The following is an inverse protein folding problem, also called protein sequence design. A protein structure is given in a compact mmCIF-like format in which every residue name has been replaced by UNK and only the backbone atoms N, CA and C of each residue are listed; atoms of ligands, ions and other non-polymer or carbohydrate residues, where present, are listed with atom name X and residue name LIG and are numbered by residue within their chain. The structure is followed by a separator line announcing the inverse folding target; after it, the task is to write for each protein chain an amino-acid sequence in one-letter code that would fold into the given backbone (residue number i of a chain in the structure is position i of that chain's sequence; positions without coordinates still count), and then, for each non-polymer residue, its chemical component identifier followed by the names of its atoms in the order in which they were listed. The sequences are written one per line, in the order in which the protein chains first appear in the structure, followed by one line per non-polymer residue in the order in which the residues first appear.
data_IF_763625140705
#
_entry.id   IF_763625140705
#
_cell.length_a   1.000
_cell.length_b   1.000
_cell.length_c   1.000
_cell.angle_alpha   90.00
_cell.angle_beta   90.00
_cell.angle_gamma   90.00
#
_symmetry.space_group_name_H-M   'P 1'
#
loop_
_entity.id
_entity.type
_entity.pdbx_description
1 polymer ?
#
# COMPACT_ATOMS: atom_id res chain seq x y z
N UNK A 1 -8.30 20.01 4.79
CA UNK A 1 -9.10 19.53 5.69
C UNK A 1 -8.47 20.23 7.09
N UNK A 2 -8.64 21.12 8.09
CA UNK A 2 -8.29 22.16 8.68
C UNK A 2 -9.38 22.00 10.49
N UNK A 3 -8.82 23.02 11.24
CA UNK A 3 -9.28 23.65 12.78
C UNK A 3 -9.93 24.89 12.22
N UNK A 4 -10.74 24.83 13.47
CA UNK A 4 -11.56 26.01 13.77
C UNK A 4 -10.83 27.53 13.87
N UNK A 5 -9.87 28.62 13.18
CA UNK A 5 -9.36 29.58 13.25
C UNK A 5 -9.94 31.25 13.97
N UNK A 6 -11.04 30.74 13.73
CA UNK A 6 -12.12 32.30 14.24
C UNK A 6 -12.00 32.34 15.42
N UNK A 7 -12.83 31.68 16.26
CA UNK A 7 -13.65 31.27 17.35
C UNK A 7 -12.90 31.80 18.56
N UNK A 8 -12.82 32.85 19.35
CA UNK A 8 -12.18 33.12 20.53
C UNK A 8 -13.09 32.04 21.61
N UNK A 9 -12.44 31.14 22.60
CA UNK A 9 -13.23 30.42 23.03
C UNK A 9 -13.04 30.86 24.92
N UNK A 10 -13.83 30.40 25.50
CA UNK A 10 -13.44 30.49 27.30
C UNK A 10 -12.36 29.16 27.59
N UNK A 11 -11.37 29.96 28.08
CA UNK A 11 -10.53 28.43 28.37
C UNK A 11 -10.39 27.67 29.42
N UNK A 12 -11.41 28.55 30.32
CA UNK A 12 -12.58 27.20 31.62
C UNK A 12 -13.82 27.20 30.80
N UNK A 13 -14.52 27.13 29.67
CA UNK A 13 -16.15 26.39 29.47
C UNK A 13 -15.95 25.15 28.97
N UNK A 14 -14.40 24.36 29.25
CA UNK A 14 -14.58 23.22 29.07
C UNK A 14 -15.00 22.28 27.73
N UNK A 15 -15.22 23.54 26.15
CA UNK A 15 -15.39 23.21 25.04
C UNK A 15 -13.90 23.16 24.28
N UNK A 16 -13.36 22.36 23.43
CA UNK A 16 -12.43 22.61 22.95
C UNK A 16 -12.18 23.16 21.78
N UNK A 17 -10.90 23.73 20.84
CA UNK A 17 -10.87 24.26 19.42
C UNK A 17 -11.99 23.20 18.12
N UNK A 18 -12.12 23.62 17.71
CA UNK A 18 -13.15 22.74 16.75
C UNK A 18 -12.08 22.20 15.92
N UNK A 19 -12.39 20.69 15.62
CA UNK A 19 -10.89 19.87 14.87
C UNK A 19 -11.39 18.48 14.27
N UNK A 20 -11.16 18.05 13.18
CA UNK A 20 -11.27 16.85 12.91
C UNK A 20 -10.75 15.54 13.32
N UNK A 21 -11.40 14.36 12.93
CA UNK A 21 -10.28 12.96 13.20
C UNK A 21 -11.22 12.54 11.93
N UNK A 22 -9.99 11.90 11.02
CA UNK A 22 -10.83 11.32 10.15
C UNK A 22 -10.11 9.66 10.24
N UNK A 23 -10.86 8.90 10.27
CA UNK A 23 -10.39 7.17 10.44
C UNK A 23 -11.08 6.60 8.58
N UNK A 24 -9.86 5.92 8.28
CA UNK A 24 -10.42 5.10 7.25
C UNK A 24 -11.52 4.09 7.72
N UNK A 25 -12.33 3.91 6.73
CA UNK A 25 -13.23 2.64 6.80
C UNK A 25 -12.74 1.39 6.94
N UNK A 26 -11.65 1.33 5.94
CA UNK A 26 -10.84 -0.14 5.76
C UNK A 26 -9.62 -0.17 6.65
N UNK A 27 -9.25 -1.30 6.88
CA UNK A 27 -8.16 -1.35 7.51
C UNK A 27 -7.31 -2.20 6.82
N UNK A 28 -6.12 -2.53 7.63
CA UNK A 28 -5.05 -3.45 6.77
C UNK A 28 -3.69 -3.54 7.55
N UNK A 29 -3.69 -5.09 6.92
CA UNK A 29 -2.21 -5.73 7.38
C UNK A 29 -1.21 -5.51 6.19
N UNK A 30 0.55 -5.22 6.46
CA UNK A 30 0.93 -5.16 6.10
C UNK A 30 0.66 -3.92 4.72
N UNK A 31 1.79 -4.01 3.93
CA UNK A 31 1.76 -2.97 2.84
C UNK A 31 2.87 -1.89 2.51
N UNK A 32 2.24 -1.26 1.69
CA UNK A 32 3.06 0.07 1.48
C UNK A 32 2.32 1.41 1.52
N UNK A 33 2.43 2.48 2.66
CA UNK A 33 0.99 3.65 2.37
C UNK A 33 2.12 4.41 2.21
N UNK A 34 1.62 5.34 1.51
CA UNK A 34 2.17 6.41 0.30
C UNK A 34 1.34 7.79 0.44
N UNK A 35 1.64 8.73 1.57
CA UNK A 35 0.85 9.92 1.17
C UNK A 35 1.83 11.13 1.00
N UNK A 36 1.14 12.00 -0.22
CA UNK A 36 1.73 13.02 -0.77
C UNK A 36 0.88 14.45 -0.44
N UNK A 37 1.62 15.26 -0.06
CA UNK A 37 1.20 16.14 1.20
C UNK A 37 1.22 17.59 0.34
N UNK A 38 0.97 18.25 -0.01
CA UNK A 38 1.53 20.12 -0.37
C UNK A 38 1.39 20.62 0.81
N UNK A 39 0.31 19.86 2.08
CA UNK A 39 0.72 20.93 3.39
C UNK A 39 -0.19 19.83 4.38
N UNK A 40 0.80 20.41 5.84
CA UNK A 40 0.16 19.37 6.95
C UNK A 40 0.32 20.71 8.12
N UNK A 41 -0.48 20.83 9.39
CA UNK A 41 -0.70 21.81 10.20
C UNK A 41 0.99 22.50 10.47
N UNK A 42 0.64 23.79 10.57
CA UNK A 42 2.31 24.73 10.55
C UNK A 42 2.86 23.99 12.11
N UNK A 43 3.37 24.42 12.35
CA UNK A 43 4.55 24.74 13.80
C UNK A 43 3.68 25.63 14.47
N UNK A 44 2.50 25.11 15.21
CA UNK A 44 1.38 26.04 15.81
C UNK A 44 1.80 26.06 16.90
N UNK A 45 2.12 26.65 18.14
CA UNK A 45 1.64 26.55 20.07
C UNK A 45 0.66 26.47 20.23
N UNK A 46 0.57 25.15 20.82
CA UNK A 46 -0.33 24.02 21.55
C UNK A 46 -1.17 23.41 20.63
N UNK A 47 -0.75 22.93 18.97
CA UNK A 47 -1.06 22.22 18.26
C UNK A 47 -0.80 20.89 18.28
N UNK A 48 -1.34 19.58 17.98
CA UNK A 48 -0.66 18.47 17.62
C UNK A 48 -1.15 17.63 17.25
N UNK A 49 -0.66 17.64 15.67
CA UNK A 49 -0.78 16.86 14.56
C UNK A 49 -0.98 15.61 14.26
N UNK A 50 -1.39 14.42 13.72
CA UNK A 50 -0.76 12.83 13.23
C UNK A 50 -1.37 12.45 12.36
N UNK A 51 -1.02 12.01 11.52
CA UNK A 51 -0.93 11.13 10.25
C UNK A 51 -0.63 9.81 10.79
N UNK A 52 -1.00 8.98 10.96
CA UNK A 52 -1.26 7.61 11.54
C UNK A 52 -1.80 6.37 11.30
N UNK A 53 -1.61 5.11 11.89
CA UNK A 53 -2.21 4.01 11.69
C UNK A 53 -2.46 3.50 13.35
N UNK A 54 -4.39 2.68 13.61
CA UNK A 54 -3.65 2.36 14.43
C UNK A 54 -5.33 1.04 14.73
N UNK A 55 -4.36 0.16 15.15
CA UNK A 55 -5.21 -1.58 15.54
C UNK A 55 -6.60 -1.09 16.61
N UNK A 56 -7.25 -2.56 16.78
CA UNK A 56 -7.86 -2.30 17.54
C UNK A 56 -7.52 -2.84 19.06
N UNK A 57 -8.38 -2.47 20.35
CA UNK A 57 -8.02 -3.04 21.09
C UNK A 57 -6.36 -2.38 21.67
N UNK A 58 -6.34 -0.92 21.94
CA UNK A 58 -5.17 -0.33 21.90
C UNK A 58 -4.51 -0.41 23.36
N UNK A 59 -3.38 -1.18 23.95
CA UNK A 59 -2.13 -0.54 22.85
C UNK A 59 -2.16 -2.35 22.24
N UNK A 60 -2.73 -3.28 22.03
CA UNK A 60 -2.40 -4.38 22.04
C UNK A 60 -2.58 -4.76 20.39
N UNK A 61 -3.06 -4.20 19.85
CA UNK A 61 -3.00 -3.83 18.33
C UNK A 61 -2.41 -3.58 17.72
N UNK A 62 -1.42 -2.42 18.50
CA UNK A 62 -0.29 -1.49 18.23
C UNK A 62 -0.98 -0.03 17.34
N UNK A 63 -0.54 0.91 17.67
CA UNK A 63 -0.31 2.48 16.82
C UNK A 63 1.18 2.80 16.33
N UNK A 64 0.92 3.30 14.98
CA UNK A 64 2.38 3.50 14.34
C UNK A 64 1.87 5.15 13.63
N UNK A 65 2.86 5.59 14.24
CA UNK A 65 3.07 7.59 13.96
C UNK A 65 3.86 7.78 13.15
N UNK A 66 2.83 8.28 11.91
CA UNK A 66 3.98 8.14 10.78
C UNK A 66 4.51 9.64 10.24
N UNK A 67 3.62 10.42 11.04
CA UNK A 67 4.06 12.07 11.00
C UNK A 67 3.46 12.52 12.18
N UNK A 68 3.77 13.17 13.44
CA UNK A 68 3.72 13.24 14.51
C UNK A 68 4.94 14.37 15.31
N UNK A 69 3.97 15.68 16.07
CA UNK A 69 4.67 16.71 16.68
C UNK A 69 4.08 17.21 17.51
N UNK A 70 4.30 18.33 18.26
CA UNK A 70 3.28 19.03 18.99
C UNK A 70 4.26 20.64 19.04
N UNK A 71 3.45 21.44 19.61
CA UNK A 71 4.30 22.93 19.57
C UNK A 71 4.64 23.66 18.52
N UNK A 72 6.27 23.99 18.84
CA UNK A 72 6.87 24.43 18.20
C UNK A 72 8.44 23.09 17.12
N UNK A 73 7.45 22.23 17.31
CA UNK A 73 8.34 20.88 16.74
C UNK A 73 8.97 21.24 15.44
N UNK A 74 9.73 21.05 14.46
CA UNK A 74 10.04 21.58 13.55
C UNK A 74 10.61 20.37 12.53
N UNK A 75 10.90 19.40 13.39
CA UNK A 75 11.33 18.01 12.64
C UNK A 75 10.09 17.34 13.29
N UNK A 76 10.21 15.98 12.33
CA UNK A 76 9.13 15.13 12.82
C UNK A 76 9.17 13.89 13.42
N UNK A 77 8.27 13.36 14.35
CA UNK A 77 8.68 12.25 15.73
C UNK A 77 7.84 11.05 14.96
N UNK A 78 8.34 9.58 14.17
CA UNK A 78 8.32 8.33 14.27
C UNK A 78 8.12 7.78 15.16
N UNK A 79 7.29 7.38 15.60
CA UNK A 79 6.86 5.95 16.72
C UNK A 79 5.94 4.98 16.89
N UNK A 80 5.90 3.99 17.57
CA UNK A 80 5.57 3.08 17.89
C UNK A 80 5.16 2.47 19.05
N UNK A 81 3.67 2.65 19.57
CA UNK A 81 3.28 2.34 20.49
C UNK A 81 2.58 0.47 20.71
N UNK A 82 3.18 0.35 21.16
CA UNK A 82 2.83 -1.41 21.52
C UNK A 82 2.21 -2.03 23.17
N UNK A 83 1.84 -3.25 23.06
CA UNK A 83 1.86 -3.53 24.68
C UNK A 83 3.55 -4.75 24.91
N UNK A 84 3.88 -5.17 25.81
CA UNK A 84 5.12 -5.48 26.74
C UNK A 84 5.69 -5.95 25.09
N UNK A 85 7.08 -6.44 25.28
CA UNK A 85 8.48 -7.24 24.59
C UNK A 85 8.43 -6.85 23.05
N UNK A 86 8.45 -5.31 22.75
CA UNK A 86 8.75 -4.93 21.82
C UNK A 86 9.68 -3.62 22.02
N UNK A 87 10.53 -4.02 21.42
CA UNK A 87 11.99 -3.25 21.04
C UNK A 87 12.45 -3.31 19.49
N UNK A 88 12.74 -1.61 19.26
CA UNK A 88 13.54 -1.53 18.11
C UNK A 88 15.25 -1.07 18.25
N UNK A 89 15.64 -1.67 17.28
CA UNK A 89 17.31 -1.77 17.40
C UNK A 89 18.08 -0.25 16.96
N UNK A 90 17.93 0.51 16.18
CA UNK A 90 18.40 1.62 16.08
C UNK A 90 19.42 1.80 15.03
N UNK A 91 18.93 1.20 14.09
CA UNK A 91 20.70 0.77 13.19
C UNK A 91 19.93 0.85 11.72
N UNK A 92 20.61 1.24 10.59
CA UNK A 92 20.06 1.48 9.16
C UNK A 92 19.10 2.47 9.21
N UNK A 93 18.95 3.40 9.85
CA UNK A 93 18.43 4.70 9.93
C UNK A 93 19.11 5.66 9.80
N UNK A 94 18.06 6.87 8.92
CA UNK A 94 18.92 8.52 8.89
C UNK A 94 18.36 9.17 10.06
N UNK A 95 17.29 9.01 11.03
CA UNK A 95 17.08 9.76 11.94
C UNK A 95 18.06 9.22 13.57
N UNK A 96 17.44 9.80 14.28
CA UNK A 96 17.81 9.99 15.71
C UNK A 96 16.77 9.34 16.81
N UNK A 97 17.67 8.09 16.71
CA UNK A 97 16.50 7.07 17.82
C UNK A 97 16.23 8.14 19.38
N UNK A 98 15.35 8.19 19.72
CA UNK A 98 14.86 8.91 21.12
C UNK A 98 14.43 7.59 22.15
N UNK A 99 13.95 6.59 21.78
CA UNK A 99 13.34 5.90 22.89
C UNK A 99 13.57 4.36 22.01
N UNK A 100 14.35 3.11 22.54
CA UNK A 100 13.95 1.94 21.84
C UNK A 100 12.71 0.74 22.23
N UNK A 101 12.08 1.36 23.02
CA UNK A 101 10.94 0.85 23.58
C UNK A 101 9.81 0.75 23.48
N UNK A 102 9.16 -0.13 22.49
CA UNK A 102 7.41 0.72 22.05
C UNK A 102 6.71 0.23 23.14
N UNK A 103 7.01 0.00 24.07
CA UNK A 103 5.62 -0.32 25.38
C UNK A 103 4.89 0.78 25.60
N UNK A 104 3.67 1.12 25.44
CA UNK A 104 2.87 2.53 26.19
C UNK A 104 2.77 2.62 27.40
N UNK A 105 3.72 2.10 28.12
CA UNK A 105 4.36 2.90 29.65
C UNK A 105 5.58 3.50 29.53
N UNK A 106 6.18 3.04 28.31
CA UNK A 106 6.62 4.16 27.98
C UNK A 106 6.20 5.11 27.17
N UNK A 107 5.31 6.86 27.87
CA UNK A 107 4.98 7.40 27.32
C UNK A 107 5.34 7.80 25.68
N UNK A 108 6.38 7.95 25.39
CA UNK A 108 6.73 8.23 23.74
C UNK A 108 7.02 7.18 22.98
N UNK A 109 6.48 5.72 23.58
CA UNK A 109 6.60 4.73 22.62
C UNK A 109 8.68 4.24 22.28
N UNK A 110 8.27 3.64 20.98
CA UNK A 110 9.84 3.55 20.52
C UNK A 110 10.11 4.69 19.32
N UNK A 111 10.51 5.96 19.39
CA UNK A 111 10.31 6.75 18.53
C UNK A 111 11.93 7.26 18.02
N UNK A 112 11.95 8.27 16.59
CA UNK A 112 12.77 8.05 16.21
C UNK A 112 12.63 9.32 15.40
N UNK A 113 13.48 10.55 15.95
CA UNK A 113 13.30 11.98 15.06
C UNK A 113 14.28 12.00 14.08
N UNK A 114 13.16 12.36 12.77
CA UNK A 114 13.57 12.91 11.45
C UNK A 114 15.04 13.76 11.77
N UNK A 115 16.04 13.48 11.11
CA UNK A 115 16.96 14.13 10.62
C UNK A 115 17.37 15.02 9.22
N UNK A 116 16.44 14.72 8.40
CA UNK A 116 16.48 15.43 6.74
C UNK A 116 15.53 16.58 7.55
N UNK A 117 16.21 17.73 6.93
CA UNK A 117 15.32 19.25 7.43
C UNK A 117 14.14 18.68 6.41
N UNK A 118 12.97 20.15 6.79
CA UNK A 118 12.27 20.40 6.33
C UNK A 118 10.87 19.05 6.33
N UNK A 119 11.28 18.28 7.40
CA UNK A 119 10.07 17.05 7.51
C UNK A 119 8.74 17.41 8.04
N UNK A 120 8.70 18.32 8.95
CA UNK A 120 7.41 18.53 9.82
C UNK A 120 7.28 20.38 9.88
N UNK A 121 6.04 20.62 9.96
CA UNK A 121 5.35 21.56 9.96
C UNK A 121 5.50 22.51 9.69
N UNK A 122 6.01 24.23 10.13
CA UNK A 122 5.88 25.33 9.31
C UNK A 122 7.05 25.31 7.58
N UNK A 123 8.55 24.61 8.54
CA UNK A 123 9.52 24.02 7.71
C UNK A 123 8.72 22.98 6.16
N UNK A 124 8.58 22.18 6.61
CA UNK A 124 7.87 21.31 5.31
C UNK A 124 6.63 21.99 4.40
N UNK A 125 5.97 22.64 5.01
CA UNK A 125 5.02 23.78 4.25
C UNK A 125 5.92 24.64 3.59
N UNK A 126 6.95 25.36 3.61
CA UNK A 126 7.19 26.33 3.54
C UNK A 126 8.62 25.83 2.04
N UNK A 127 8.70 24.36 2.24
CA UNK A 127 8.97 23.53 0.71
C UNK A 127 8.27 22.63 0.27
N UNK A 128 7.35 23.35 -0.17
CA UNK A 128 5.92 22.78 -0.98
C UNK A 128 6.02 21.55 -0.62
N UNK A 129 6.13 20.77 0.40
CA UNK A 129 5.81 19.36 1.27
C UNK A 129 6.44 18.77 0.70
N UNK A 130 5.91 16.90 0.31
CA UNK A 130 6.63 15.81 0.27
C UNK A 130 5.78 15.17 0.37
N UNK A 131 6.54 13.73 -0.14
CA UNK A 131 5.95 12.58 0.77
C UNK A 131 6.47 11.67 1.21
N UNK A 132 5.93 11.17 2.33
CA UNK A 132 5.86 10.46 3.31
C UNK A 132 5.49 8.93 2.71
N UNK A 133 6.42 7.74 3.01
CA UNK A 133 6.28 6.34 2.72
C UNK A 133 6.42 5.44 3.84
N UNK A 134 5.57 4.54 3.90
CA UNK A 134 5.34 3.96 5.43
C UNK A 134 5.25 2.20 4.65
N UNK A 135 6.32 1.53 4.82
CA UNK A 135 6.52 -0.10 4.00
C UNK A 135 6.14 -0.93 5.60
N UNK A 136 5.16 -1.78 5.81
CA UNK A 136 5.37 -2.51 6.79
C UNK A 136 4.85 -4.22 6.29
N UNK A 137 5.53 -4.82 7.00
CA UNK A 137 6.30 -6.23 6.94
C UNK A 137 6.14 -7.26 7.98
N UNK A 138 6.17 -8.42 8.11
CA UNK A 138 6.27 -9.18 9.00
C UNK A 138 7.57 -8.65 9.74
N UNK A 139 8.18 -7.87 9.31
CA UNK A 139 9.72 -8.23 9.78
C UNK A 139 10.48 -6.91 10.36
N UNK A 140 9.15 -5.60 9.87
CA UNK A 140 9.70 -4.56 10.14
C UNK A 140 8.43 -3.28 9.86
N UNK A 141 8.71 -2.18 10.47
CA UNK A 141 7.85 -0.96 9.80
C UNK A 141 8.88 -0.29 9.22
N UNK A 142 8.90 0.49 8.32
CA UNK A 142 10.22 1.18 7.83
C UNK A 142 9.23 2.90 7.06
N UNK A 143 9.60 4.46 7.46
CA UNK A 143 8.90 5.14 6.92
C UNK A 143 10.40 6.21 6.76
N UNK A 144 9.93 6.56 5.23
CA UNK A 144 10.86 7.33 4.38
C UNK A 144 9.80 8.97 4.30
N UNK A 145 11.20 9.70 4.49
CA UNK A 145 10.49 11.25 3.48
C UNK A 145 10.95 11.68 3.01
N UNK A 146 10.48 11.99 1.73
CA UNK A 146 10.61 12.31 0.25
C UNK A 146 10.59 14.45 0.61
N UNK A 147 11.44 14.66 0.12
CA UNK A 147 11.01 16.40 0.37
C UNK A 147 10.84 16.23 -1.30
N UNK A 148 9.95 17.26 -1.99
CA UNK A 148 9.40 17.99 -2.98
C UNK A 148 9.94 17.00 -4.02
N UNK A 149 11.31 18.26 -4.13
CA UNK A 149 12.25 18.26 -5.44
C UNK A 149 13.05 16.52 -5.15
N UNK A 150 12.39 15.59 -4.48
CA UNK A 150 13.63 14.67 -4.20
C UNK A 150 12.92 13.41 -4.42
N UNK A 151 11.59 13.40 -4.89
CA UNK A 151 10.65 12.55 -4.84
C UNK A 151 10.75 11.13 -5.62
N UNK A 152 10.78 10.21 -5.43
CA UNK A 152 11.51 8.89 -5.99
C UNK A 152 10.31 8.67 -7.44
N UNK A 153 10.90 8.59 -8.79
CA UNK A 153 10.17 8.78 -9.83
C UNK A 153 9.37 7.19 -9.71
N UNK A 154 9.93 5.92 -9.64
CA UNK A 154 8.82 5.12 -9.39
C UNK A 154 7.93 5.19 -8.50
N UNK A 155 7.51 6.11 -7.36
CA UNK A 155 5.89 6.46 -6.76
C UNK A 155 5.52 7.39 -7.43
N UNK A 156 6.01 8.17 -8.46
CA UNK A 156 5.42 8.83 -9.18
C UNK A 156 4.53 8.64 -10.66
N UNK A 157 5.43 7.17 -10.81
CA UNK A 157 5.19 6.02 -11.91
C UNK A 157 4.17 5.31 -11.54
N UNK A 158 3.41 5.40 -10.14
CA UNK A 158 2.87 4.42 -9.57
C UNK A 158 3.03 2.75 -9.76
N UNK A 159 4.61 2.78 -9.59
CA UNK A 159 5.03 1.30 -9.28
C UNK A 159 6.22 1.51 -8.29
N UNK A 160 5.81 1.55 -7.05
CA UNK A 160 6.94 1.90 -5.95
C UNK A 160 8.08 0.83 -5.48
N UNK A 161 8.93 0.94 -5.53
CA UNK A 161 9.68 -0.06 -4.97
C UNK A 161 10.74 0.21 -3.73
N UNK A 162 10.36 -0.05 -2.90
CA UNK A 162 11.03 0.66 -1.57
C UNK A 162 12.83 0.35 -1.16
N UNK A 163 12.86 -1.06 -2.18
CA UNK A 163 14.70 -1.34 -1.89
C UNK A 163 15.75 -0.69 -2.69
N UNK A 164 15.27 0.49 -3.45
CA UNK A 164 15.72 1.63 -4.00
C UNK A 164 15.70 2.53 -3.82
N UNK A 165 14.94 2.94 -2.27
CA UNK A 165 15.03 4.28 -1.93
C UNK A 165 15.71 4.68 -0.90
N UNK A 166 16.82 3.87 -0.58
CA UNK A 166 18.19 3.51 0.69
C UNK A 166 18.05 3.87 1.44
N UNK A 167 18.31 4.47 2.48
CA UNK A 167 18.23 4.04 4.11
C UNK A 167 16.71 4.93 4.58
N UNK A 168 15.98 4.40 5.62
CA UNK A 168 14.21 5.49 6.09
C UNK A 168 14.90 6.04 7.06
N UNK A 169 13.88 7.51 7.30
CA UNK A 169 13.83 8.25 8.01
C UNK A 169 14.60 7.31 9.58
N UNK A 170 13.04 6.52 9.77
CA UNK A 170 12.94 5.21 10.80
C UNK A 170 13.20 4.02 10.15
N UNK A 171 14.10 3.14 11.18
CA UNK A 171 13.46 1.63 11.03
C UNK A 171 13.15 1.16 12.21
N UNK A 172 12.14 0.74 11.72
CA UNK A 172 10.96 0.18 13.41
C UNK A 172 11.49 -1.25 13.13
N UNK A 173 12.50 -2.11 13.59
CA UNK A 173 13.69 -3.34 13.40
C UNK A 173 13.73 -3.63 14.67
N UNK A 174 13.99 -4.79 14.84
CA UNK A 174 14.77 -5.38 16.16
C UNK A 174 13.92 -6.65 17.20
N UNK A 175 13.96 -6.40 18.43
CA UNK A 175 13.50 -7.57 19.21
C UNK A 175 12.23 -7.06 19.18
N UNK A 176 11.01 -7.30 18.51
CA UNK A 176 9.60 -7.06 18.05
C UNK A 176 8.87 -8.23 17.34
N UNK A 177 8.09 -8.87 17.88
CA UNK A 177 7.34 -9.43 16.56
C UNK A 177 6.17 -8.52 15.79
N UNK A 178 6.53 -8.42 15.18
CA UNK A 178 5.75 -7.34 14.46
C UNK A 178 4.03 -7.85 14.10
N UNK A 179 4.13 -8.86 13.55
CA UNK A 179 2.45 -9.73 13.56
C UNK A 179 1.83 -9.91 14.86
N UNK A 180 2.35 -10.12 15.38
CA UNK A 180 1.76 -10.13 17.01
C UNK A 180 1.45 -9.00 17.32
N UNK A 181 1.97 -7.34 17.26
CA UNK A 181 1.80 -6.19 18.13
C UNK A 181 1.11 -5.77 16.76
N UNK A 182 1.39 -5.44 15.55
CA UNK A 182 0.17 -4.89 14.67
C UNK A 182 -0.61 -5.60 13.70
N UNK A 183 -1.90 -5.54 13.88
CA UNK A 183 -2.82 -6.06 13.02
C UNK A 183 -3.74 -5.14 12.72
N UNK A 184 -4.87 -5.35 11.73
CA UNK A 184 -6.20 -4.99 11.20
C UNK A 184 -6.15 -3.08 11.57
N UNK A 185 -4.69 -2.23 10.97
CA UNK A 185 -4.49 -0.62 11.09
C UNK A 185 -5.50 0.01 10.40
N UNK A 186 -6.45 1.14 10.80
CA UNK A 186 -7.13 1.57 9.93
C UNK A 186 -6.51 3.02 9.97
N UNK A 187 -6.33 3.78 9.05
CA UNK A 187 -4.98 5.43 8.84
C UNK A 187 -6.11 6.13 9.60
N UNK A 188 -5.38 7.27 10.37
CA UNK A 188 -6.40 8.51 10.73
C UNK A 188 -5.05 9.53 10.57
N UNK A 189 -5.81 10.74 9.92
CA UNK A 189 -5.73 12.04 10.19
C UNK A 189 -6.55 12.77 11.04
N UNK A 190 -6.07 13.37 12.24
CA UNK A 190 -6.49 14.45 12.90
C UNK A 190 -5.40 15.63 13.66
N UNK A 191 -5.79 16.20 14.05
CA UNK A 191 -5.27 18.04 14.75
C UNK A 191 -5.66 18.33 16.36
N UNK A 192 -5.68 17.35 17.17
CA UNK A 192 -5.47 17.96 18.75
C UNK A 192 -4.96 18.82 18.69
N UNK A 193 -5.46 19.58 20.30
CA UNK A 193 -4.80 20.58 20.93
C UNK A 193 -4.60 20.40 22.23
N UNK A 194 -3.37 20.50 22.94
CA UNK A 194 -2.95 20.41 24.14
C UNK A 194 -2.53 18.91 24.73
N UNK A 195 -3.63 18.69 25.45
CA UNK A 195 -4.19 17.00 25.71
C UNK A 195 -2.83 16.48 26.36
N UNK A 196 -2.52 15.23 27.00
CA UNK A 196 -1.57 14.55 27.06
C UNK A 196 0.00 14.74 26.39
N UNK A 197 0.37 14.91 25.10
CA UNK A 197 2.10 15.82 24.50
C UNK A 197 1.86 17.56 24.78
N UNK A 198 1.04 17.86 23.80
CA UNK A 198 1.41 19.07 23.74
C UNK A 198 1.16 20.01 25.08
N UNK A 199 0.12 19.42 25.86
CA UNK A 199 -0.23 20.18 27.10
C UNK A 199 1.17 19.98 27.77
N UNK A 200 1.14 19.38 28.18
CA UNK A 200 2.68 18.48 29.48
C UNK A 200 3.33 19.10 28.84
N UNK A 201 4.01 18.96 27.42
CA UNK A 201 5.09 19.47 26.99
C UNK A 201 5.05 21.42 26.76
N UNK A 202 4.46 22.19 27.09
CA UNK A 202 4.15 23.57 27.05
C UNK A 202 5.61 24.02 27.49
N UNK A 203 4.91 23.79 28.96
CA UNK A 203 6.57 24.20 29.86
C UNK A 203 8.08 24.39 29.63
N UNK A 204 7.80 23.36 28.96
CA UNK A 204 9.16 23.04 28.62
C UNK A 204 9.35 23.64 27.06
N UNK A 205 8.55 24.09 26.71
CA UNK A 205 8.70 24.36 25.20
C UNK A 205 8.74 26.11 25.21
N UNK A 206 10.63 26.06 25.10
CA UNK A 206 10.80 27.70 24.94
C UNK A 206 10.29 28.47 24.11
N UNK A 207 9.60 28.58 23.03
CA UNK A 207 8.94 28.99 22.07
C UNK A 207 7.51 29.62 22.40
N UNK A 208 6.48 28.56 22.90
CA UNK A 208 5.55 28.29 23.62
C UNK A 208 5.16 29.01 24.85
N UNK A 209 5.53 28.17 26.10
CA UNK A 209 5.75 28.79 26.90
C UNK A 209 6.03 29.93 27.69
N UNK A 210 6.10 31.17 26.50
CA UNK A 210 6.39 32.70 25.98
C UNK A 210 5.30 33.19 26.20
N UNK A 211 4.03 32.42 25.03
CA UNK A 211 3.53 32.41 24.53
C UNK A 211 1.44 32.81 25.58
N UNK A 212 1.67 31.70 26.82
CA UNK A 212 0.59 32.45 27.89
C UNK A 212 0.92 31.77 28.82
N UNK A 213 0.12 31.59 30.01
CA UNK A 213 0.55 30.90 31.26
C UNK A 213 0.52 29.10 31.01
N UNK A 214 -0.52 28.78 30.02
CA UNK A 214 -0.51 27.06 29.77
C UNK A 214 -1.47 27.05 28.53
N UNK A 215 -1.15 25.93 27.88
CA UNK A 215 -2.11 25.62 26.38
C UNK A 215 -3.15 26.16 26.64
N UNK A 216 -3.89 25.56 27.23
CA UNK A 216 -5.40 26.17 27.16
C UNK A 216 -5.60 27.42 26.59
N UNK A 217 -5.27 28.16 27.80
CA UNK A 217 -5.45 29.96 27.78
C UNK A 217 -4.78 30.43 26.22
N UNK A 218 -4.02 29.90 25.78
CA UNK A 218 -3.35 30.24 24.53
C UNK A 218 -3.83 29.74 23.12
N UNK A 219 -4.58 28.27 23.41
CA UNK A 219 -5.52 27.53 22.13
C UNK A 219 -6.90 28.41 22.13
N UNK A 220 -7.66 28.47 23.21
CA UNK A 220 -8.72 29.50 23.08
C UNK A 220 -8.34 30.88 22.92
N UNK A 221 -7.52 31.51 23.03
CA UNK A 221 -7.63 33.05 23.70
C UNK A 221 -7.02 33.45 21.63
N UNK A 222 -6.18 32.51 21.01
CA UNK A 222 -5.74 32.76 19.78
C UNK A 222 -6.08 32.35 18.31
N UNK A 223 -7.46 32.14 18.29
CA UNK A 223 -7.69 31.33 17.04
C UNK A 223 -7.09 31.72 15.63
N UNK A 224 -6.63 32.61 15.51
CA UNK A 224 -6.10 33.47 13.82
C UNK A 224 -4.64 32.61 14.56
N UNK A 225 -3.91 32.30 15.23
CA UNK A 225 -2.80 31.50 15.13
C UNK A 225 -2.56 30.10 14.45
N UNK A 226 -3.83 29.60 14.16
CA UNK A 226 -4.51 28.03 13.95
C UNK A 226 -4.34 28.42 12.19
N UNK A 227 -4.64 29.67 11.55
CA UNK A 227 -4.85 29.38 10.22
C UNK A 227 -3.99 28.62 9.27
N UNK A 228 -3.66 28.28 9.85
CA UNK A 228 -2.47 27.19 8.61
C UNK A 228 -2.40 25.92 9.62
N UNK A 229 -2.83 25.24 10.36
CA UNK A 229 -3.16 24.42 11.26
C UNK A 229 -4.20 23.84 9.87
N UNK A 230 -3.18 23.14 9.05
CA UNK A 230 -4.50 22.05 7.97
C UNK A 230 -3.58 21.18 7.26
N UNK A 231 -4.26 20.18 7.07
CA UNK A 231 -3.73 19.06 5.74
C UNK A 231 -4.28 19.40 4.35
N UNK A 232 -3.39 19.71 3.40
CA UNK A 232 -3.88 19.22 1.99
C UNK A 232 -3.04 18.44 1.81
N UNK A 233 -3.64 17.42 1.08
CA UNK A 233 -3.40 16.13 0.45
C UNK A 233 -3.90 15.67 -0.83
N UNK A 234 -2.39 15.72 -1.77
CA UNK A 234 -2.66 15.64 -3.32
C UNK A 234 -3.47 14.10 -3.10
N UNK A 235 -2.75 13.10 -2.43
CA UNK A 235 -3.08 11.87 -2.60
C UNK A 235 -2.42 11.08 -1.19
N UNK A 236 -3.52 9.85 -1.14
CA UNK A 236 -2.74 8.91 -0.40
C UNK A 236 -2.93 7.71 -1.10
N UNK A 237 -1.98 6.73 -1.55
CA UNK A 237 -2.61 5.02 -1.81
C UNK A 237 -1.54 4.26 -1.20
N UNK A 238 -2.12 3.31 -1.18
CA UNK A 238 -1.88 2.33 -0.44
C UNK A 238 -1.70 0.51 -1.37
N UNK A 239 -0.62 0.39 -1.16
CA UNK A 239 -0.37 -0.67 -2.07
C UNK A 239 0.01 -1.95 -1.35
N UNK A 240 -0.50 -2.64 -1.53
CA UNK A 240 -0.27 -4.52 -1.10
C UNK A 240 -0.22 -5.26 -1.98
N UNK A 241 2.01 -6.12 -1.45
CA UNK A 241 1.99 -7.39 -2.41
C UNK A 241 0.95 -7.79 -2.54
N UNK A 242 0.58 -8.14 -4.10
CA UNK A 242 -0.08 -9.77 -4.64
C UNK A 242 1.05 -11.02 -4.50
N UNK A 243 0.72 -11.99 -3.55
CA UNK A 243 1.08 -12.96 -3.28
C UNK A 243 1.72 -13.43 -4.71
N UNK A 244 3.05 -13.55 -5.43
CA UNK A 244 3.23 -13.82 -6.77
C UNK A 244 2.50 -15.29 -6.98
N UNK A 245 1.69 -15.56 -7.64
CA UNK A 245 0.76 -16.72 -8.06
C UNK A 245 2.17 -17.49 -8.94
N UNK A 246 3.15 -18.41 -7.98
CA UNK A 246 3.44 -19.45 -8.98
C UNK A 246 2.94 -20.24 -9.72
N UNK A 247 2.28 -20.05 -10.94
CA UNK A 247 2.16 -20.85 -11.89
C UNK A 247 3.26 -21.56 -12.38
N UNK A 248 2.89 -22.96 -11.47
CA UNK A 248 3.76 -24.02 -12.05
C UNK A 248 3.52 -24.68 -13.42
N UNK A 249 3.66 -24.40 -14.64
CA UNK A 249 3.28 -24.80 -15.78
C UNK A 249 4.01 -26.27 -15.87
N UNK A 250 3.04 -27.15 -15.43
CA UNK A 250 3.11 -28.12 -15.64
C UNK A 250 3.14 -29.04 -17.07
N UNK A 251 4.46 -28.64 -17.95
CA UNK A 251 4.03 -29.36 -19.14
C UNK A 251 4.15 -30.74 -19.21
N UNK A 252 2.68 -31.13 -19.31
CA UNK A 252 2.59 -32.39 -19.49
C UNK A 252 2.85 -32.48 -20.96
N UNK A 253 3.92 -33.72 -21.49
CA UNK A 253 3.74 -33.85 -22.62
C UNK A 253 3.17 -35.41 -22.91
N UNK A 254 1.79 -35.00 -23.54
CA UNK A 254 1.80 -36.32 -24.03
C UNK A 254 2.29 -37.16 -25.51
N UNK A 255 3.23 -38.26 -25.02
CA UNK A 255 3.68 -38.99 -26.13
C UNK A 255 2.12 -39.46 -26.82
N UNK A 256 1.99 -39.03 -27.24
CA UNK A 256 0.35 -39.48 -28.48
C UNK A 256 1.59 -40.86 -29.19
N UNK A 257 0.95 -41.74 -28.88
CA UNK A 257 2.27 -42.75 -29.55
C UNK A 257 1.50 -42.51 -30.87
N UNK A 258 2.48 -43.26 -32.01
CA UNK A 258 2.09 -43.28 -33.40
C UNK A 258 0.82 -43.97 -33.70
N UNK A 259 0.37 -44.90 -33.35
CA UNK A 259 -0.75 -45.57 -32.49
C UNK A 259 -1.97 -44.83 -33.13
N UNK A 260 -1.69 -44.23 -31.59
CA UNK A 260 -3.16 -42.34 -32.22
C UNK A 260 -3.14 -41.89 -32.99
N UNK A 261 -2.52 -41.59 -33.57
CA UNK A 261 -2.59 -40.68 -34.86
C UNK A 261 -3.05 -41.46 -35.81
N UNK A 262 -2.48 -42.73 -35.81
CA UNK A 262 -3.07 -43.50 -37.32
C UNK A 262 -4.64 -43.92 -36.73
N UNK A 263 -5.19 -43.98 -35.68
CA UNK A 263 -6.28 -44.78 -35.16
C UNK A 263 -7.65 -43.00 -35.71
N UNK A 264 -6.83 -41.68 -34.91
CA UNK A 264 -7.74 -40.75 -35.63
C UNK A 264 -8.13 -40.07 -37.15
N UNK A 265 -6.75 -40.79 -38.05
CA UNK A 265 -6.97 -40.76 -39.65
C UNK A 265 -7.55 -41.57 -40.21
N UNK A 266 -7.70 -42.20 -39.16
CA UNK A 266 -8.65 -43.65 -40.05
C UNK A 266 -10.20 -43.65 -40.00
N UNK A 267 -10.81 -42.71 -38.67
CA UNK A 267 -11.87 -42.38 -38.76
C UNK A 267 -12.51 -40.86 -39.39
N UNK A 268 -11.29 -40.37 -39.84
CA UNK A 268 -11.63 -39.03 -40.74
C UNK A 268 -11.57 -39.82 -42.37
N UNK A 269 -11.14 -40.08 -42.56
CA UNK A 269 -10.88 -41.33 -43.95
C UNK A 269 -12.59 -41.78 -44.49
N UNK A 270 -12.60 -42.70 -43.54
CA UNK A 270 -14.16 -43.30 -43.33
C UNK A 270 -15.47 -42.52 -43.64
N UNK A 271 -15.52 -41.10 -42.98
CA UNK A 271 -16.62 -40.27 -43.08
C UNK A 271 -16.77 -39.44 -44.35
N UNK A 272 -15.64 -39.44 -45.16
CA UNK A 272 -16.09 -38.77 -46.63
C UNK A 272 -16.53 -39.98 -47.29
N UNK A 273 -16.77 -41.15 -47.26
CA UNK A 273 -16.88 -42.19 -48.18
C UNK A 273 -18.36 -42.63 -47.73
N UNK A 274 -19.23 -41.91 -46.90
CA UNK A 274 -20.60 -42.09 -46.97
C UNK A 274 -20.96 -43.37 -45.90
N UNK A 275 -20.22 -44.44 -45.05
CA UNK A 275 -20.84 -45.79 -45.22
C UNK A 275 -20.79 -45.43 -43.33
N UNK A 276 -22.08 -45.79 -43.07
CA UNK A 276 -22.58 -45.57 -41.74
C UNK A 276 -22.73 -47.23 -41.08
N UNK A 277 -21.40 -47.29 -39.99
CA UNK A 277 -21.42 -48.66 -38.89
C UNK A 277 -22.06 -47.87 -38.02
N UNK A 278 -22.57 -48.64 -37.30
CA UNK A 278 -22.91 -48.67 -35.95
C UNK A 278 -21.40 -49.10 -35.25
N UNK A 279 -20.73 -48.61 -34.72
CA UNK A 279 -19.86 -49.24 -33.69
C UNK A 279 -20.26 -48.52 -32.23
N UNK A 280 -20.37 -49.90 -31.33
CA UNK A 280 -20.54 -49.86 -30.22
C UNK A 280 -19.53 -49.98 -28.90
N UNK A 281 -19.09 -48.73 -28.68
CA UNK A 281 -17.97 -48.34 -27.79
C UNK A 281 -18.21 -49.04 -26.40
N UNK A 282 -17.08 -50.15 -25.90
CA UNK A 282 -17.60 -50.67 -24.88
C UNK A 282 -17.06 -49.47 -23.12
N UNK A 283 -17.87 -49.33 -22.15
CA UNK A 283 -17.75 -48.12 -21.04
C UNK A 283 -16.76 -48.36 -20.50
N UNK A 284 -15.59 -48.65 -20.95
CA UNK A 284 -14.47 -48.60 -19.98
C UNK A 284 -13.62 -47.58 -20.19
N UNK A 285 -13.79 -46.46 -20.95
CA UNK A 285 -12.81 -45.74 -21.22
C UNK A 285 -13.47 -43.75 -20.84
N UNK A 286 -14.55 -43.82 -20.00
CA UNK A 286 -14.74 -42.64 -19.44
C UNK A 286 -14.31 -42.26 -18.22
N UNK A 287 -13.29 -43.37 -17.63
CA UNK A 287 -12.31 -42.97 -16.17
C UNK A 287 -11.21 -41.68 -16.09
N UNK A 288 -10.68 -41.11 -17.42
CA UNK A 288 -10.06 -40.30 -17.46
C UNK A 288 -10.43 -38.68 -17.67
N UNK A 289 -11.62 -37.96 -17.80
CA UNK A 289 -12.30 -37.01 -18.09
C UNK A 289 -12.86 -36.19 -16.74
N UNK A 290 -12.46 -37.35 -15.67
CA UNK A 290 -13.50 -36.57 -14.62
C UNK A 290 -12.66 -36.87 -13.41
N UNK A 291 -11.63 -35.45 -13.74
CA UNK A 291 -10.73 -35.58 -12.30
C UNK A 291 -9.73 -34.10 -12.48
N UNK A 292 -10.95 -32.76 -12.63
CA UNK A 292 -10.68 -31.43 -12.03
C UNK A 292 -12.08 -31.47 -11.46
N UNK A 293 -12.59 -31.96 -10.67
CA UNK A 293 -13.33 -31.37 -9.95
C UNK A 293 -12.88 -31.96 -7.82
N UNK A 294 -12.06 -31.66 -7.23
CA UNK A 294 -12.26 -31.64 -5.74
C UNK A 294 -10.43 -31.01 -5.54
N UNK A 295 -10.58 -29.88 -5.15
CA UNK A 295 -10.11 -28.85 -4.20
C UNK A 295 -10.00 -27.02 -4.16
N UNK A 296 -10.39 -26.64 -3.37
CA UNK A 296 -10.96 -25.45 -3.29
C UNK A 296 -12.36 -25.24 -3.23
N UNK A 297 -13.59 -25.69 -2.94
CA UNK A 297 -14.44 -25.02 -2.00
C UNK A 297 -14.01 -24.01 -0.72
N UNK A 298 -13.74 -22.98 -1.14
CA UNK A 298 -14.44 -21.76 -0.63
C UNK A 298 -13.79 -20.90 -1.03
N UNK A 299 -14.90 -19.35 -0.74
CA UNK A 299 -15.08 -18.33 -1.37
C UNK A 299 -14.83 -17.94 -3.19
N UNK A 300 -15.69 -18.27 -3.88
CA UNK A 300 -16.24 -16.99 -4.50
C UNK A 300 -17.98 -17.11 -4.97
N UNK A 301 -18.61 -16.88 -3.94
CA UNK A 301 -19.97 -16.18 -3.78
C UNK A 301 -19.82 -14.84 -4.97
N UNK A 302 -19.94 -14.94 -5.77
CA UNK A 302 -21.04 -13.89 -6.38
C UNK A 302 -20.50 -13.96 -8.15
N UNK A 303 -22.20 -14.22 -8.72
CA UNK A 303 -22.28 -14.77 -9.79
C UNK A 303 -22.09 -13.24 -10.56
N UNK A 304 -21.56 -13.54 -12.22
CA UNK A 304 -22.07 -12.79 -13.21
C UNK A 304 -22.04 -13.57 -14.27
N UNK A 305 -22.85 -14.40 -14.78
CA UNK A 305 -22.93 -14.74 -16.14
C UNK A 305 -23.49 -14.12 -17.27
N UNK A 306 -22.42 -14.34 -18.57
CA UNK A 306 -22.76 -13.69 -19.63
C UNK A 306 -22.52 -14.88 -20.76
N UNK A 307 -23.81 -15.73 -21.00
CA UNK A 307 -23.73 -16.46 -22.62
C UNK A 307 -22.49 -15.85 -23.73
N UNK A 308 -22.40 -16.50 -24.44
CA UNK A 308 -21.56 -16.21 -25.78
C UNK A 308 -19.63 -15.55 -25.61
N UNK A 309 -18.66 -16.70 -25.11
CA UNK A 309 -17.53 -16.50 -25.43
C UNK A 309 -17.05 -17.94 -25.97
N UNK A 310 -16.47 -18.43 -27.17
CA UNK A 310 -15.55 -19.81 -27.45
C UNK A 310 -14.05 -19.56 -27.17
N UNK A 311 -13.82 -19.62 -26.18
CA UNK A 311 -12.17 -19.79 -26.09
C UNK A 311 -11.70 -20.74 -27.50
N UNK A 312 -10.90 -19.87 -27.94
CA UNK A 312 -10.03 -20.78 -28.95
C UNK A 312 -8.41 -20.54 -28.14
N UNK A 313 -7.82 -21.64 -28.12
CA UNK A 313 -6.56 -21.95 -27.66
C UNK A 313 -5.84 -22.38 -28.98
N UNK A 314 -5.02 -21.49 -29.72
CA UNK A 314 -4.12 -21.46 -30.94
C UNK A 314 -2.87 -21.80 -30.14
N UNK A 315 -2.57 -22.97 -31.39
CA UNK A 315 -1.13 -23.26 -30.99
C UNK A 315 -0.33 -23.76 -30.18
N UNK A 316 0.39 -24.94 -30.38
CA UNK A 316 1.55 -25.52 -30.35
C UNK A 316 2.50 -25.25 -31.19
N UNK A 317 3.31 -24.60 -30.07
CA UNK A 317 4.80 -24.76 -31.26
C UNK A 317 5.37 -25.84 -31.68
N UNK A 318 5.79 -26.23 -32.58
CA UNK A 318 7.09 -27.37 -33.36
C UNK A 318 7.64 -26.97 -33.45
N UNK A 319 9.02 -27.12 -32.55
CA UNK A 319 10.29 -27.06 -32.94
C UNK A 319 11.00 -28.34 -34.10
N UNK A 320 11.29 -27.38 -35.51
CA UNK A 320 12.12 -28.23 -36.66
C UNK A 320 12.69 -27.28 -36.89
N UNK A 321 14.12 -27.47 -37.00
CA UNK A 321 15.51 -26.93 -37.66
C UNK A 321 15.27 -26.44 -39.26
N UNK A 322 15.80 -24.84 -39.43
CA UNK A 322 16.12 -24.02 -40.59
C UNK A 322 15.01 -24.35 -41.97
N UNK A 323 14.63 -23.33 -42.10
CA UNK A 323 14.13 -22.46 -42.96
C UNK A 323 14.57 -20.77 -43.18
N UNK A 324 15.42 -20.54 -44.04
CA UNK A 324 15.41 -18.78 -44.28
C UNK A 324 13.98 -18.25 -44.53
N UNK A 325 13.19 -18.88 -44.72
CA UNK A 325 11.65 -18.25 -45.59
C UNK A 325 10.97 -17.52 -44.38
N UNK A 326 11.63 -17.71 -42.96
CA UNK A 326 10.04 -17.85 -41.86
C UNK A 326 10.13 -16.02 -41.46
N UNK A 327 10.95 -15.24 -41.76
CA UNK A 327 11.17 -13.91 -41.39
C UNK A 327 10.73 -13.01 -41.58
N UNK A 328 9.78 -13.43 -42.78
CA UNK A 328 8.73 -12.51 -43.55
C UNK A 328 7.36 -12.35 -42.56
N UNK A 329 6.75 -13.21 -42.02
CA UNK A 329 5.98 -13.55 -41.36
C UNK A 329 5.71 -12.97 -40.06
N UNK A 330 6.49 -12.36 -39.46
CA UNK A 330 6.64 -11.87 -37.93
C UNK A 330 5.98 -10.08 -37.62
N UNK A 331 6.14 -10.35 -38.55
CA UNK A 331 5.94 -8.21 -38.66
C UNK A 331 4.19 -7.70 -39.03
N UNK A 332 3.66 -8.66 -38.84
CA UNK A 332 2.11 -8.22 -39.03
C UNK A 332 1.24 -8.58 -38.05
N UNK A 333 1.83 -8.98 -36.90
CA UNK A 333 0.67 -9.83 -36.04
C UNK A 333 1.19 -9.13 -34.44
N UNK A 334 1.34 -7.62 -34.46
CA UNK A 334 1.71 -6.87 -33.45
C UNK A 334 0.72 -5.57 -33.15
N UNK A 335 -0.13 -5.26 -34.42
CA UNK A 335 -0.83 -4.37 -34.25
C UNK A 335 -2.85 -5.14 -33.88
N UNK A 336 -3.58 -4.55 -32.98
CA UNK A 336 -4.78 -5.06 -32.95
C UNK A 336 -5.65 -4.67 -33.99
N UNK A 337 -6.21 -4.93 -34.86
CA UNK A 337 -7.07 -4.52 -36.33
C UNK A 337 -7.97 -5.02 -36.72
N UNK A 338 -9.13 -5.09 -36.57
CA UNK A 338 -10.29 -5.89 -36.77
C UNK A 338 -10.05 -5.97 -39.01
N UNK A 339 -10.17 -7.26 -39.64
CA UNK A 339 -10.34 -7.02 -40.83
C UNK A 339 -11.66 -7.48 -41.47
N UNK A 340 -12.56 -7.05 -41.78
CA UNK A 340 -13.76 -7.02 -42.19
C UNK A 340 -13.46 -6.94 -44.16
N UNK A 341 -13.78 -8.14 -44.54
CA UNK A 341 -13.89 -9.14 -45.76
C UNK A 341 -13.69 -7.76 -47.33
N UNK A 342 -12.47 -7.69 -47.44
CA UNK A 342 -12.25 -7.55 -49.70
C UNK A 342 -11.44 -6.84 -49.72
N UNK A 343 -10.39 -7.39 -50.31
CA UNK A 343 -9.29 -6.66 -50.92
C UNK A 343 -7.51 -6.74 -50.68
N UNK A 344 -7.47 -7.22 -51.36
CA UNK A 344 -5.62 -6.87 -51.14
C UNK A 344 -4.57 -6.05 -51.29
N UNK A 345 -3.59 -6.09 -50.56
CA UNK A 345 -2.04 -5.64 -50.78
C UNK A 345 -1.97 -4.87 -49.50
N UNK A 346 -1.21 -5.08 -48.76
CA UNK A 346 -0.43 -4.15 -47.83
C UNK A 346 1.33 -4.09 -48.53
N UNK A 347 1.05 -2.66 -48.55
CA UNK A 347 2.54 -2.13 -49.16
C UNK A 347 3.17 -1.59 -47.93
N UNK A 348 4.56 -1.52 -47.43
CA UNK A 348 5.68 -1.59 -46.49
C UNK A 348 5.47 -0.08 -45.91
#
# INVERSE_FOLDING_TARGET
MGVDYTTVLNPNGGLGRDSVRITSNKAWIHGLVILDLAHMPSTDCGSWPAFWMMGPNWPAGGEIDIIEGVNSNTVNQISLHTNDNCTIAGTSELGTMINPICQESQSTGCAVLTNTPNSYGTPFNTNNGGVYAMEWTSSYIRVWYFPHNAIPSDISFGNPNPANWGLPQANMQGNCNIDQHFYQHQIVFDTTFCGDWAGNAWAYDSVCSLKAPNCQTYVAENPAAFADAYWMINYLKVYTSVAALQFQESYYIFIVSASFLKALITLVSLQQQGIQHFFFISPIFINSLVLVKHQYSDILQNILFYPSSIIVINQVFFHSTFDPNYQRLLACVQTKAVVEHRGHICKI
#
